data_IF_231510357739
#
_entry.id   IF_231510357739
#
_cell.length_a   1.000
_cell.length_b   1.000
_cell.length_c   1.000
_cell.angle_alpha   90.00
_cell.angle_beta   90.00
_cell.angle_gamma   90.00
#
_symmetry.space_group_name_H-M   'P 1'
#
loop_
_entity.id
_entity.type
_entity.pdbx_description
1 polymer ?
#
# COMPACT_ATOMS: atom_id res chain seq x y z
N UNK A 1 28.71 3.42 -28.80
CA UNK A 1 27.30 3.55 -29.54
C UNK A 1 25.91 2.51 -28.35
N UNK A 2 26.59 2.06 -27.72
CA UNK A 2 25.79 0.80 -26.85
C UNK A 2 25.29 1.63 -25.41
N UNK A 3 24.65 3.14 -25.53
CA UNK A 3 24.51 3.66 -24.31
C UNK A 3 22.92 3.75 -24.29
N UNK A 4 22.66 3.30 -25.54
CA UNK A 4 20.97 3.65 -25.25
C UNK A 4 20.04 2.63 -24.93
N UNK A 5 21.07 0.99 -25.23
CA UNK A 5 20.13 0.08 -24.45
C UNK A 5 20.45 -0.13 -23.17
N UNK A 6 19.62 -0.09 -22.17
CA UNK A 6 19.99 -0.22 -20.92
C UNK A 6 19.30 -1.30 -21.10
N UNK A 7 20.17 -2.87 -21.27
CA UNK A 7 19.84 -4.23 -21.35
C UNK A 7 19.33 -4.52 -19.48
N UNK A 8 19.79 -4.43 -18.44
CA UNK A 8 19.38 -4.10 -17.20
C UNK A 8 17.89 -3.93 -16.61
N UNK A 9 17.61 -3.23 -17.28
CA UNK A 9 16.09 -2.09 -17.62
C UNK A 9 14.93 -3.29 -18.27
N UNK A 10 15.59 -3.79 -19.43
CA UNK A 10 14.52 -4.96 -20.07
C UNK A 10 14.11 -5.73 -19.49
N UNK A 11 15.61 -6.60 -18.55
CA UNK A 11 15.45 -7.51 -18.13
C UNK A 11 14.98 -7.88 -16.57
N UNK A 12 15.18 -6.69 -15.75
CA UNK A 12 14.62 -6.63 -14.16
C UNK A 12 13.47 -5.90 -14.24
N UNK A 13 13.37 -4.51 -14.87
CA UNK A 13 12.09 -3.67 -13.97
C UNK A 13 11.23 -3.85 -15.06
N UNK A 14 11.11 -4.05 -16.39
CA UNK A 14 10.20 -4.10 -17.61
C UNK A 14 8.97 -5.11 -17.06
N UNK A 15 9.93 -6.42 -16.64
CA UNK A 15 9.08 -7.49 -16.32
C UNK A 15 8.32 -6.93 -14.95
N UNK A 16 8.55 -6.59 -14.17
CA UNK A 16 8.63 -5.94 -12.96
C UNK A 16 7.38 -5.05 -12.98
N UNK A 17 7.26 -4.31 -13.93
CA UNK A 17 6.47 -3.14 -14.21
C UNK A 17 5.69 -3.59 -14.57
N UNK A 18 5.60 -5.13 -15.48
CA UNK A 18 4.33 -5.66 -16.17
C UNK A 18 3.30 -6.00 -15.40
N UNK A 19 4.25 -7.10 -14.21
CA UNK A 19 3.15 -7.56 -12.27
C UNK A 19 2.85 -6.04 -11.90
N UNK A 20 3.22 -5.42 -11.98
CA UNK A 20 2.64 -4.38 -11.22
C UNK A 20 1.46 -3.49 -11.67
N UNK A 21 1.54 -3.51 -13.00
CA UNK A 21 0.27 -3.43 -14.10
C UNK A 21 -0.84 -4.40 -13.81
N UNK A 22 -0.48 -5.10 -13.77
CA UNK A 22 -1.14 -6.33 -13.49
C UNK A 22 -1.81 -6.41 -11.97
N UNK A 23 -1.04 -5.97 -11.21
CA UNK A 23 -1.79 -5.68 -9.75
C UNK A 23 -2.54 -4.80 -9.41
N UNK A 24 -2.74 -3.99 -10.27
CA UNK A 24 -3.42 -2.03 -10.56
C UNK A 24 -4.39 -2.66 -11.05
N UNK A 25 -4.21 -3.47 -12.46
CA UNK A 25 -5.51 -3.97 -13.40
C UNK A 25 -7.06 -5.15 -12.31
N UNK A 26 -6.25 -6.00 -11.89
CA UNK A 26 -6.68 -6.88 -10.70
C UNK A 26 -7.44 -5.76 -9.96
N UNK A 27 -6.58 -5.10 -9.36
CA UNK A 27 -7.54 -4.71 -7.90
C UNK A 27 -8.67 -3.63 -8.03
N UNK A 28 -8.43 -2.82 -9.29
CA UNK A 28 -9.76 -1.76 -9.65
C UNK A 28 -10.84 -2.92 -10.29
N UNK A 29 -10.42 -4.24 -11.27
CA UNK A 29 -11.56 -5.17 -11.42
C UNK A 29 -11.94 -6.07 -10.24
N UNK A 30 -11.44 -5.78 -9.59
CA UNK A 30 -11.89 -6.82 -8.20
C UNK A 30 -12.88 -5.60 -7.33
N UNK A 31 -12.02 -4.58 -7.02
CA UNK A 31 -13.02 -3.83 -6.80
C UNK A 31 -14.52 -3.36 -7.37
N UNK A 32 -14.30 -3.02 -8.30
CA UNK A 32 -15.34 -3.15 -9.24
C UNK A 32 -16.41 -3.85 -9.28
N UNK A 33 -15.84 -5.29 -9.84
CA UNK A 33 -17.11 -6.41 -9.39
C UNK A 33 -17.92 -6.54 -8.18
N UNK A 34 -17.08 -6.55 -6.74
CA UNK A 34 -17.09 -6.83 -5.40
C UNK A 34 -18.02 -5.13 -4.97
N UNK A 35 -17.94 -4.28 -5.59
CA UNK A 35 -19.31 -2.71 -5.59
C UNK A 35 -20.03 -3.16 -5.81
N UNK A 36 -20.43 -4.04 -7.02
CA UNK A 36 -21.62 -4.33 -7.64
C UNK A 36 -22.51 -5.34 -6.33
N UNK A 37 -21.58 -5.77 -5.68
CA UNK A 37 -22.47 -7.45 -4.90
C UNK A 37 -22.66 -6.32 -3.38
N UNK A 38 -24.42 -6.40 -3.08
CA UNK A 38 -24.57 -5.52 -1.98
C UNK A 38 -24.66 -6.41 -0.59
N UNK A 39 -24.14 -6.22 0.40
CA UNK A 39 -23.78 -6.85 1.36
C UNK A 39 -25.49 -7.41 2.07
N UNK A 40 -26.05 -8.55 2.39
CA UNK A 40 -27.15 -9.01 3.71
C UNK A 40 -27.37 -8.18 4.29
N UNK A 41 -26.51 -7.49 5.21
CA UNK A 41 -27.17 -6.63 6.42
C UNK A 41 -27.36 -5.38 5.27
N UNK A 42 -27.22 -4.84 4.31
CA UNK A 42 -27.51 -3.79 3.97
C UNK A 42 -26.58 -2.36 5.02
N UNK A 43 -25.62 -2.60 5.56
CA UNK A 43 -24.59 -2.11 6.28
C UNK A 43 -23.52 -0.95 5.13
N UNK A 44 -23.51 0.14 5.43
CA UNK A 44 -22.67 0.72 4.70
C UNK A 44 -21.00 0.56 5.51
N UNK A 45 -20.14 1.57 4.39
CA UNK A 45 -18.49 1.45 5.03
C UNK A 45 -18.59 2.23 6.45
N UNK A 46 -19.20 3.04 6.45
CA UNK A 46 -19.10 3.83 7.21
C UNK A 46 -19.63 3.61 8.82
N UNK A 47 -20.68 2.90 8.41
CA UNK A 47 -21.61 1.89 9.75
C UNK A 47 -20.18 0.95 10.34
N UNK A 48 -19.79 0.27 9.01
CA UNK A 48 -18.78 -1.11 9.70
C UNK A 48 -17.65 -0.45 10.18
N UNK A 49 -16.95 0.33 9.95
CA UNK A 49 -15.78 1.20 10.61
C UNK A 49 -16.16 1.82 11.68
N UNK A 50 -17.31 2.36 12.15
CA UNK A 50 -17.82 2.95 13.45
C UNK A 50 -17.99 1.79 14.39
N UNK A 51 -18.98 0.87 13.73
CA UNK A 51 -18.98 -0.63 14.96
C UNK A 51 -17.31 -1.29 15.55
N UNK A 52 -16.27 -1.73 13.75
CA UNK A 52 -15.38 -1.98 14.47
C UNK A 52 -14.62 -0.78 15.16
N UNK A 53 -14.52 0.53 15.25
CA UNK A 53 -13.97 1.36 16.22
C UNK A 53 -14.35 1.05 17.41
N UNK A 54 -15.78 1.09 17.14
CA UNK A 54 -16.74 1.19 18.21
C UNK A 54 -16.17 -0.18 19.65
N UNK A 55 -16.24 -1.72 18.76
CA UNK A 55 -15.59 -2.60 19.66
C UNK A 55 -14.07 -2.41 19.94
N UNK A 56 -13.84 -1.53 19.38
CA UNK A 56 -11.86 -1.35 19.65
C UNK A 56 -12.02 -0.59 20.97
N UNK A 57 -13.30 0.23 21.42
CA UNK A 57 -13.04 1.57 22.33
C UNK A 57 -12.42 3.10 21.45
N UNK A 58 -12.28 2.89 20.42
CA UNK A 58 -11.61 4.02 19.78
C UNK A 58 -12.97 4.61 18.83
N UNK A 59 -14.14 4.66 19.18
CA UNK A 59 -15.22 5.57 18.19
C UNK A 59 -15.04 6.86 18.65
N UNK A 60 -14.99 7.42 19.83
CA UNK A 60 -14.61 8.68 20.38
C UNK A 60 -13.83 9.70 19.76
N UNK A 61 -12.54 8.65 19.28
CA UNK A 61 -11.08 9.12 19.58
C UNK A 61 -10.88 9.07 17.83
N UNK A 62 -11.36 8.61 17.42
CA UNK A 62 -11.36 8.55 15.55
C UNK A 62 -12.47 8.94 14.68
N UNK A 63 -12.41 9.63 14.22
CA UNK A 63 -13.84 10.51 13.00
C UNK A 63 -13.61 9.90 11.64
N UNK A 64 -14.67 9.85 11.32
CA UNK A 64 -14.98 9.10 9.82
C UNK A 64 -15.50 10.15 8.87
N UNK A 65 -14.69 10.31 8.06
CA UNK A 65 -15.48 11.33 7.05
C UNK A 65 -15.35 10.83 5.58
N UNK A 66 -16.54 11.33 4.88
CA UNK A 66 -16.64 11.21 3.30
C UNK A 66 -15.74 11.89 2.56
N UNK A 67 -14.86 11.55 1.18
CA UNK A 67 -14.42 12.40 0.65
C UNK A 67 -14.75 11.89 -0.69
N UNK A 68 -14.57 12.90 -1.66
CA UNK A 68 -14.41 12.91 -3.24
C UNK A 68 -13.40 12.20 -3.75
N UNK A 69 -13.70 11.22 -5.19
CA UNK A 69 -12.57 9.86 -5.45
C UNK A 69 -13.26 8.93 -5.41
N UNK A 70 -12.56 7.61 -6.16
CA UNK A 70 -12.71 6.30 -6.29
C UNK A 70 -10.75 5.62 -5.64
N UNK A 71 -11.35 4.89 -4.70
CA UNK A 71 -10.23 4.27 -4.15
C UNK A 71 -8.85 5.63 -3.42
N UNK A 72 -9.75 6.19 -2.54
CA UNK A 72 -8.72 7.02 -1.86
C UNK A 72 -8.65 7.08 -0.73
N UNK A 73 -9.67 5.97 -0.18
CA UNK A 73 -9.50 5.07 1.09
C UNK A 73 -8.69 5.01 2.09
N UNK A 74 -8.27 6.21 3.14
CA UNK A 74 -7.49 6.37 3.91
C UNK A 74 -7.16 6.60 5.46
N UNK A 75 -6.37 6.15 5.85
CA UNK A 75 -6.62 6.44 8.01
C UNK A 75 -5.79 7.85 7.64
N UNK A 76 -5.47 9.00 8.18
CA UNK A 76 -5.08 10.13 8.37
C UNK A 76 -4.23 10.07 9.88
N UNK A 77 -3.19 9.02 10.66
CA UNK A 77 -2.87 9.34 11.65
C UNK A 77 -2.46 10.92 12.64
N UNK A 78 -2.18 11.47 11.51
CA UNK A 78 -1.95 13.12 12.38
C UNK A 78 -3.23 13.61 12.52
N UNK A 79 -4.34 13.80 12.04
CA UNK A 79 -5.54 14.15 12.01
C UNK A 79 -6.40 13.58 12.78
N UNK A 80 -6.28 12.06 13.09
CA UNK A 80 -6.80 10.68 14.00
C UNK A 80 -7.87 10.61 13.18
N UNK A 81 -8.65 10.57 11.89
CA UNK A 81 -9.83 10.29 10.99
C UNK A 81 -9.30 9.37 10.06
N UNK A 82 -10.30 8.57 9.51
CA UNK A 82 -10.65 7.92 8.22
C UNK A 82 -11.58 8.51 7.25
N UNK A 83 -10.65 8.55 6.31
CA UNK A 83 -11.29 9.00 5.03
C UNK A 83 -11.57 8.13 3.92
N UNK A 84 -12.93 7.66 3.83
CA UNK A 84 -13.56 7.05 2.76
C UNK A 84 -14.17 7.91 2.09
N UNK A 85 -13.69 7.23 -0.03
CA UNK A 85 -14.09 7.71 -0.73
C UNK A 85 -15.53 7.30 -0.70
N UNK A 86 -16.33 7.91 -1.61
CA UNK A 86 -17.99 8.15 -1.32
C UNK A 86 -18.77 7.07 -1.65
N UNK A 87 -18.30 6.19 -2.86
CA UNK A 87 -18.59 4.63 -3.02
C UNK A 87 -18.67 3.73 -2.11
N UNK A 88 -17.42 3.55 -1.02
CA UNK A 88 -17.08 3.26 0.40
C UNK A 88 -17.76 3.60 1.96
N UNK A 89 -17.96 5.33 1.81
CA UNK A 89 -18.63 5.72 2.67
C UNK A 89 -20.21 5.27 3.18
N UNK A 90 -20.61 5.41 1.53
CA UNK A 90 -21.93 5.44 1.53
C UNK A 90 -22.57 4.18 0.82
N UNK A 91 -21.76 3.52 0.49
CA UNK A 91 -22.11 2.09 -0.20
C UNK A 91 -21.88 0.77 0.69
N UNK A 92 -23.52 0.38 0.09
CA UNK A 92 -23.62 -1.60 1.02
C UNK A 92 -23.15 -2.20 0.08
N UNK A 93 -21.86 -2.22 -0.39
CA UNK A 93 -21.43 -3.32 -0.87
C UNK A 93 -20.26 -4.44 0.07
N UNK A 94 -19.91 -5.26 -0.54
CA UNK A 94 -19.36 -6.18 0.53
C UNK A 94 -17.77 -5.50 0.10
N UNK A 95 -17.24 -4.95 -0.64
CA UNK A 95 -16.19 -4.34 -1.04
C UNK A 95 -15.99 -3.01 -0.22
N UNK A 96 -17.02 -2.05 0.20
CA UNK A 96 -16.84 -1.03 1.06
C UNK A 96 -16.82 -1.32 2.47
N UNK A 97 -17.24 -2.36 2.75
CA UNK A 97 -17.40 -3.34 3.77
C UNK A 97 -16.09 -3.48 4.05
N UNK A 98 -15.04 -4.10 3.31
CA UNK A 98 -13.49 -4.76 3.40
C UNK A 98 -12.88 -3.53 3.21
N UNK A 99 -13.37 -2.34 2.96
CA UNK A 99 -11.97 -1.36 2.60
C UNK A 99 -12.11 -0.20 3.69
N UNK A 100 -13.51 -0.04 4.43
CA UNK A 100 -13.32 0.33 5.65
C UNK A 100 -13.34 -0.17 7.08
N UNK A 101 -13.12 -1.01 6.97
CA UNK A 101 -12.40 -2.21 8.12
C UNK A 101 -11.32 -2.26 8.07
N UNK A 102 -10.44 -1.91 6.63
CA UNK A 102 -9.15 -2.41 6.44
C UNK A 102 -8.56 -1.09 7.19
N UNK A 103 -9.16 0.39 6.46
CA UNK A 103 -8.44 1.76 7.15
C UNK A 103 -8.36 1.81 8.55
N UNK A 104 -10.01 0.94 9.46
CA UNK A 104 -10.27 1.02 10.88
C UNK A 104 -9.00 -0.19 11.60
N UNK A 105 -8.49 -1.00 10.62
CA UNK A 105 -7.35 -1.78 10.56
C UNK A 105 -6.21 -0.93 11.14
N UNK A 106 -5.48 0.23 10.19
CA UNK A 106 -4.81 0.91 10.31
C UNK A 106 -5.02 1.71 11.75
N UNK A 107 -6.25 2.40 11.77
CA UNK A 107 -6.00 2.99 13.16
C UNK A 107 -6.06 2.28 14.25
N UNK A 108 -6.67 1.29 14.41
CA UNK A 108 -6.12 0.39 15.55
C UNK A 108 -4.71 -0.36 15.80
N UNK A 109 -3.87 -0.06 14.26
CA UNK A 109 -2.23 -0.44 14.84
C UNK A 109 -1.97 0.71 15.02
N UNK A 110 -2.10 1.85 14.51
CA UNK A 110 -1.74 3.17 15.52
C UNK A 110 -2.01 3.23 16.76
N UNK A 111 -3.29 2.95 17.63
CA UNK A 111 -3.78 3.35 18.58
C UNK A 111 -3.05 2.00 19.32
N UNK A 112 -2.75 0.90 18.96
CA UNK A 112 -1.69 0.33 19.70
C UNK A 112 -0.11 -0.24 19.40
N UNK A 113 0.06 1.11 18.98
CA UNK A 113 1.56 1.08 18.97
C UNK A 113 2.38 0.25 18.36
N UNK A 114 2.02 -0.55 16.78
CA UNK A 114 2.47 -1.61 16.20
C UNK A 114 3.79 -0.76 15.66
N UNK A 115 4.80 -1.72 16.31
CA UNK A 115 5.42 -1.33 15.30
C UNK A 115 6.30 -1.31 14.32
N UNK A 116 6.13 -1.64 13.09
CA UNK A 116 6.09 -1.55 11.90
C UNK A 116 5.67 -0.44 11.27
N UNK A 117 4.38 0.04 11.71
CA UNK A 117 3.63 1.10 10.97
C UNK A 117 4.48 2.53 11.77
N UNK A 118 5.06 2.29 12.97
CA UNK A 118 5.78 3.35 13.32
C UNK A 118 7.56 3.45 12.89
N UNK A 119 7.74 2.36 12.35
CA UNK A 119 9.11 2.04 11.55
C UNK A 119 8.94 2.56 9.94
N UNK A 120 7.78 2.13 9.48
CA UNK A 120 7.31 2.66 8.46
C UNK A 120 6.94 4.53 8.12
N UNK A 121 6.85 4.42 9.15
CA UNK A 121 6.71 6.08 9.65
C UNK A 121 7.47 6.80 9.84
N UNK A 122 8.57 6.52 10.44
CA UNK A 122 9.94 7.15 10.17
C UNK A 122 11.04 6.99 9.16
N UNK A 123 10.66 6.13 7.94
CA UNK A 123 11.56 5.92 6.87
C UNK A 123 10.45 6.67 5.99
N UNK A 124 9.44 6.79 6.09
CA UNK A 124 8.90 7.44 4.69
C UNK A 124 9.52 8.65 4.50
N UNK A 125 9.62 9.78 4.99
CA UNK A 125 10.48 10.93 4.50
C UNK A 125 12.08 10.35 3.64
N UNK A 126 12.77 9.82 4.17
CA UNK A 126 13.71 9.07 3.58
C UNK A 126 13.60 8.99 2.32
N UNK A 127 12.38 7.97 2.23
CA UNK A 127 12.29 6.85 1.44
C UNK A 127 11.50 7.85 0.10
N UNK A 128 10.78 9.05 0.01
CA UNK A 128 10.35 10.26 -0.45
C UNK A 128 11.12 11.05 -0.91
N UNK A 129 12.44 10.49 -0.47
CA UNK A 129 13.44 12.00 -1.03
C UNK A 129 14.46 10.40 -1.89
N UNK A 130 14.82 9.55 -1.73
CA UNK A 130 15.45 8.51 -2.52
C UNK A 130 14.87 8.26 -3.26
N UNK A 131 13.19 8.27 -3.49
CA UNK A 131 12.66 8.14 -4.71
C UNK A 131 13.03 8.73 -5.70
N UNK A 132 12.81 9.92 -5.57
CA UNK A 132 12.90 11.42 -6.37
C UNK A 132 14.10 11.27 -6.76
N UNK A 133 15.21 11.19 -5.73
CA UNK A 133 16.65 12.34 -6.16
C UNK A 133 17.90 11.14 -6.22
N UNK A 134 17.56 9.67 -5.21
CA UNK A 134 18.45 8.66 -5.26
C UNK A 134 18.75 8.42 -6.95
N UNK A 135 18.14 7.91 -7.70
CA UNK A 135 18.79 7.29 -8.56
C UNK A 135 19.09 8.30 -9.59
N UNK A 136 18.94 9.55 -9.57
CA UNK A 136 19.58 10.27 -10.28
C UNK A 136 21.14 11.03 -9.77
N UNK A 137 21.04 11.04 -8.52
CA UNK A 137 22.31 11.19 -8.21
C UNK A 137 23.21 10.04 -8.28
N UNK A 138 22.66 8.70 -8.12
CA UNK A 138 23.54 7.45 -9.05
C UNK A 138 24.04 7.77 -10.13
N UNK A 139 23.04 8.18 -10.71
CA UNK A 139 22.70 8.25 -12.56
C UNK A 139 24.39 9.50 -12.70
N UNK A 140 24.46 10.56 -12.17
CA UNK A 140 25.26 11.74 -12.36
C UNK A 140 26.78 11.09 -12.08
N UNK A 141 26.86 10.51 -10.57
CA UNK A 141 27.86 10.07 -10.08
C UNK A 141 28.75 9.30 -11.08
N UNK A 142 27.79 8.39 -11.67
CA UNK A 142 28.29 7.94 -12.36
C UNK A 142 28.81 7.92 -13.73
N UNK A 143 28.05 9.10 -14.42
CA UNK A 143 28.55 10.65 -15.67
C UNK A 143 30.01 10.75 -15.06
N UNK A 144 30.26 11.50 -13.78
CA UNK A 144 31.13 12.29 -13.61
C UNK A 144 32.30 11.29 -13.31
N UNK A 145 32.13 9.97 -13.08
CA UNK A 145 33.34 9.10 -12.89
C UNK A 145 33.85 9.00 -11.62
N UNK A 146 32.33 9.81 -10.39
CA UNK A 146 33.10 9.63 -9.16
C UNK A 146 32.20 8.64 -8.10
N UNK A 147 32.54 7.52 -7.71
CA UNK A 147 32.10 6.57 -7.27
C UNK A 147 31.02 6.87 -5.74
N UNK A 148 31.61 7.91 -5.18
CA UNK A 148 31.26 7.99 -3.54
C UNK A 148 29.85 9.38 -4.35
N UNK A 149 29.76 9.55 -4.85
CA UNK A 149 28.53 10.53 -5.06
C UNK A 149 27.54 8.95 -5.46
N UNK A 150 27.60 8.02 -6.37
CA UNK A 150 27.37 6.83 -7.09
C UNK A 150 26.73 6.22 -5.86
N UNK A 151 27.69 5.56 -4.53
CA UNK A 151 27.43 5.24 -3.84
C UNK A 151 26.26 5.95 -3.01
N UNK A 152 26.41 7.43 -2.78
CA UNK A 152 25.58 7.99 -1.80
C UNK A 152 23.64 7.72 -2.77
N UNK A 153 23.90 7.66 -3.90
CA UNK A 153 22.48 7.54 -4.75
C UNK A 153 21.88 5.86 -4.50
N UNK A 154 23.11 5.31 -4.39
CA UNK A 154 22.35 4.08 -4.29
C UNK A 154 21.69 3.70 -2.55
N UNK A 155 22.53 4.34 -1.74
CA UNK A 155 21.95 4.33 -0.91
C UNK A 155 20.61 4.96 -0.04
N UNK A 156 20.27 6.13 -1.26
CA UNK A 156 19.20 6.74 -0.79
C UNK A 156 18.30 5.75 -1.61
N UNK A 157 18.15 5.64 -2.94
CA UNK A 157 17.73 4.91 -3.13
C UNK A 157 16.91 3.42 -2.31
N UNK A 158 17.98 2.84 -1.83
CA UNK A 158 17.91 1.65 -1.14
C UNK A 158 16.74 1.68 0.18
N UNK A 159 16.62 3.20 0.65
CA UNK A 159 15.69 3.11 1.42
C UNK A 159 13.99 2.80 1.54
N UNK A 160 14.15 3.16 -0.30
CA UNK A 160 13.02 2.96 -0.77
C UNK A 160 12.33 1.15 -0.72
N UNK A 161 13.45 0.45 -1.06
CA UNK A 161 13.41 -0.98 -0.93
C UNK A 161 12.79 -0.90 0.70
N UNK A 162 13.45 -0.47 1.66
CA UNK A 162 13.28 -0.58 3.10
C UNK A 162 11.95 -0.45 3.34
N UNK A 163 11.96 0.56 2.87
CA UNK A 163 10.04 1.24 3.04
C UNK A 163 9.15 0.06 2.53
N UNK A 164 9.33 -0.30 1.35
CA UNK A 164 8.27 -1.52 0.86
C UNK A 164 8.23 -2.51 1.46
N UNK A 165 9.36 -3.15 2.37
CA UNK A 165 9.58 -4.20 2.80
C UNK A 165 8.80 -3.96 4.12
N UNK A 166 8.85 -2.89 4.90
CA UNK A 166 8.25 -2.89 6.15
C UNK A 166 7.12 -2.64 6.01
N UNK A 167 6.50 -1.68 4.86
CA UNK A 167 5.06 -1.51 4.45
C UNK A 167 4.21 -2.96 4.26
N UNK A 168 4.78 -4.27 3.82
CA UNK A 168 4.42 -5.34 3.76
C UNK A 168 3.76 -5.73 5.14
N UNK A 169 4.45 -6.11 6.05
CA UNK A 169 3.62 -6.55 7.49
C UNK A 169 2.27 -5.38 7.55
N UNK A 170 2.89 -3.52 7.66
CA UNK A 170 1.59 -3.48 7.89
C UNK A 170 0.19 -3.71 7.46
N UNK A 171 0.44 -3.96 6.12
CA UNK A 171 -0.51 -3.95 5.04
C UNK A 171 -1.51 -5.16 5.14
N UNK A 172 -0.61 -6.41 5.47
CA UNK A 172 -1.26 -7.95 5.72
C UNK A 172 -2.06 -7.55 7.08
N UNK A 173 -0.90 -7.40 8.03
CA UNK A 173 -1.91 -7.05 9.24
C UNK A 173 -3.17 -6.35 9.52
N UNK A 174 -3.07 -5.28 8.76
CA UNK A 174 -4.27 -4.20 8.33
C UNK A 174 -5.29 -5.03 7.72
N UNK A 175 -5.10 -5.97 6.94
CA UNK A 175 -6.14 -6.53 6.18
C UNK A 175 -6.73 -7.94 7.05
N UNK A 176 -5.59 -8.39 7.91
CA UNK A 176 -6.11 -9.64 9.33
C UNK A 176 -7.11 -8.98 10.22
N UNK A 177 -6.89 -8.61 10.65
CA UNK A 177 -7.44 -7.27 11.43
C UNK A 177 -8.80 -7.41 11.13
N UNK A 178 -8.69 -6.57 9.97
CA UNK A 178 -10.20 -6.47 8.89
C UNK A 178 -10.83 -7.62 8.83
N UNK A 179 -10.26 -8.21 8.82
CA UNK A 179 -10.90 -10.15 8.45
C UNK A 179 -11.58 -10.24 9.73
N UNK A 180 -10.42 -10.40 10.70
CA UNK A 180 -10.82 -10.92 12.06
C UNK A 180 -12.16 -9.58 12.51
N UNK A 181 -12.26 -8.70 12.47
CA UNK A 181 -12.99 -7.84 12.76
C UNK A 181 -14.25 -7.77 12.53
N UNK A 182 -14.38 -7.93 10.88
CA UNK A 182 -15.91 -8.33 10.36
C UNK A 182 -16.35 -9.83 11.02
N UNK A 183 -15.45 -10.41 11.16
CA UNK A 183 -16.02 -12.08 11.55
C UNK A 183 -16.62 -11.77 12.98
N UNK A 184 -15.72 -11.13 13.83
CA UNK A 184 -15.98 -10.93 15.19
C UNK A 184 -17.84 -9.96 15.45
N UNK A 185 -17.45 -8.95 15.03
CA UNK A 185 -18.62 -8.40 15.10
C UNK A 185 -20.00 -8.51 13.86
N UNK A 186 -20.05 -9.91 13.20
CA UNK A 186 -21.00 -10.25 12.75
C UNK A 186 -21.26 -9.49 11.31
N UNK A 187 -20.36 -8.02 10.91
CA UNK A 187 -20.59 -7.60 9.69
C UNK A 187 -20.92 -7.99 8.48
N UNK A 188 -20.84 -9.22 8.29
CA UNK A 188 -20.54 -10.13 6.52
C UNK A 188 -21.08 -11.21 7.31
N UNK A 189 -22.00 -11.75 6.41
CA UNK A 189 -22.35 -13.67 6.41
C UNK A 189 -21.10 -14.18 6.08
N UNK A 190 -21.35 -15.41 6.41
CA UNK A 190 -19.88 -16.85 5.86
C UNK A 190 -19.80 -17.14 4.34
N UNK A 191 -20.86 -16.99 3.98
CA UNK A 191 -20.81 -16.90 2.52
C UNK A 191 -20.58 -15.49 2.06
N UNK A 192 -20.27 -14.64 2.33
CA UNK A 192 -19.82 -13.34 2.21
C UNK A 192 -18.00 -12.78 2.03
N UNK A 193 -17.59 -13.41 3.34
CA UNK A 193 -16.24 -13.29 4.01
C UNK A 193 -15.04 -13.88 2.82
N UNK A 194 -15.10 -14.74 1.99
CA UNK A 194 -14.35 -14.81 0.71
C UNK A 194 -14.47 -13.68 -0.21
N UNK A 195 -15.29 -13.12 -0.48
CA UNK A 195 -15.25 -11.85 -1.17
C UNK A 195 -15.08 -10.61 -0.86
N UNK A 196 -14.90 -10.48 0.61
CA UNK A 196 -14.45 -9.36 1.20
C UNK A 196 -12.84 -9.78 1.33
N UNK A 197 -12.35 -10.61 1.60
CA UNK A 197 -10.93 -11.40 1.49
C UNK A 197 -10.35 -10.94 0.24
N UNK A 198 -10.81 -11.67 -1.28
CA UNK A 198 -10.45 -11.25 -1.90
C UNK A 198 -10.54 -9.47 -2.60
N UNK A 199 -10.73 -8.50 -2.24
CA UNK A 199 -10.50 -7.73 -2.39
C UNK A 199 -9.36 -6.80 -1.65
N UNK A 200 -9.31 -7.23 -0.25
CA UNK A 200 -8.35 -7.24 0.36
C UNK A 200 -6.86 -7.67 0.17
N UNK A 201 -7.10 -8.82 -0.33
CA UNK A 201 -6.15 -9.90 -1.18
C UNK A 201 -5.52 -9.20 -2.76
N UNK A 202 -6.84 -8.84 -3.17
CA UNK A 202 -5.79 -7.95 -4.55
C UNK A 202 -5.47 -6.48 -3.95
N UNK A 203 -5.70 -5.80 -3.45
CA UNK A 203 -5.01 -4.53 -2.86
C UNK A 203 -3.37 -5.11 -2.32
N UNK A 204 -3.36 -6.07 -1.42
CA UNK A 204 -2.41 -6.73 -0.89
C UNK A 204 -1.12 -6.82 -2.13
N UNK A 205 -1.51 -7.52 -2.94
CA UNK A 205 -0.80 -7.89 -4.02
C UNK A 205 -0.24 -6.65 -4.22
N UNK A 206 -0.72 -4.93 -4.84
CA UNK A 206 -0.18 -4.09 -5.42
C UNK A 206 0.83 -3.51 -4.38
N UNK A 207 1.57 -3.94 -3.21
CA UNK A 207 2.46 -3.40 -2.47
C UNK A 207 3.36 -4.46 -2.57
N UNK A 208 3.14 -5.79 -2.82
CA UNK A 208 3.75 -7.05 -3.34
C UNK A 208 4.79 -6.22 -4.20
N UNK A 209 4.21 -6.04 -5.70
CA UNK A 209 4.13 -5.68 -6.80
C UNK A 209 4.93 -4.61 -7.07
N UNK A 210 5.22 -3.63 -6.09
CA UNK A 210 5.36 -2.49 -5.58
C UNK A 210 7.17 -2.68 -5.31
N UNK A 211 6.84 -3.27 -4.12
CA UNK A 211 8.53 -3.72 -3.50
C UNK A 211 9.57 -4.74 -4.54
N UNK A 212 8.45 -5.62 -5.71
CA UNK A 212 9.37 -6.00 -6.68
C UNK A 212 9.89 -5.07 -7.77
N UNK A 213 9.40 -4.46 -7.82
CA UNK A 213 9.47 -2.75 -8.31
C UNK A 213 10.97 -2.25 -8.09
N UNK A 214 10.73 -2.12 -6.70
CA UNK A 214 12.03 -1.30 -6.08
C UNK A 214 12.96 -1.95 -6.14
N UNK A 215 13.07 -3.55 -5.76
CA UNK A 215 13.91 -4.40 -5.87
C UNK A 215 14.71 -4.44 -7.28
N UNK A 216 14.07 -4.47 -8.10
CA UNK A 216 14.64 -4.43 -9.46
C UNK A 216 15.33 -3.16 -9.88
N UNK A 217 14.65 -2.21 -9.71
CA UNK A 217 15.28 -1.18 -9.83
C UNK A 217 16.90 -0.83 -9.38
N UNK A 218 16.32 -1.18 -7.97
CA UNK A 218 17.81 -1.01 -7.04
C UNK A 218 18.95 -1.57 -7.64
N UNK A 219 18.70 -3.53 -7.88
CA UNK A 219 19.52 -4.35 -8.76
C UNK A 219 19.77 -3.43 -9.59
N UNK A 220 19.41 -3.11 -10.84
CA UNK A 220 19.33 -2.25 -12.43
C UNK A 220 20.63 -1.32 -11.70
N UNK A 221 20.07 -0.05 -10.62
CA UNK A 221 20.89 0.81 -10.50
C UNK A 221 22.69 0.12 -9.81
N UNK A 222 22.52 -0.91 -9.20
CA UNK A 222 23.48 -1.21 -8.47
C UNK A 222 24.81 -2.07 -10.22
N UNK A 223 24.07 -3.11 -11.02
CA UNK A 223 24.39 -3.52 -12.09
C UNK A 223 25.21 -3.03 -12.95
N UNK A 224 24.44 -1.33 -13.05
CA UNK A 224 24.62 -0.32 -14.12
C UNK A 224 25.89 0.18 -13.94
N UNK A 225 25.90 0.94 -12.39
CA UNK A 225 27.10 1.63 -11.86
C UNK A 225 28.72 1.07 -11.75
N UNK A 226 28.37 -0.46 -11.14
CA UNK A 226 29.57 -1.54 -11.12
C UNK A 226 30.26 -1.99 -12.64
N UNK A 227 29.92 -1.51 -13.80
CA UNK A 227 30.52 -2.00 -14.81
C UNK A 227 31.53 -0.97 -15.40
N UNK A 228 32.11 -0.42 -14.65
CA UNK A 228 33.56 0.85 -14.38
C UNK A 228 34.53 0.29 -13.69
N UNK A 229 34.50 -0.71 -13.17
CA UNK A 229 35.57 -2.22 -12.67
C UNK A 229 36.27 -2.75 -13.90
#
# INVERSE_FOLDING_TARGET
MYWFYDYYYLIFVVPAVIISLFAQANVKSTYKKMSAVRNKRNMTGAQAAQRVLSACGLAESIKIYGISGNLTDHYDPNANVIRLSEGVYSGTSIASIGIACHEAGHAIQHAQGYAPIKIRNMILPIANFGSSAGAIIAILGYFLGYQPIVNIGIILFSAVVVFQLVTLPVEFDASNRAMKLITENGLLYEDEMPKARKVLTAAAFTYVAALLVSVMSLLRLILRTNRRK
#
